data_IF_677979152088
#
_entry.id   IF_677979152088
#
_cell.length_a   1.000
_cell.length_b   1.000
_cell.length_c   1.000
_cell.angle_alpha   90.00
_cell.angle_beta   90.00
_cell.angle_gamma   90.00
#
_symmetry.space_group_name_H-M   'P 1'
#
loop_
_entity.id
_entity.type
_entity.pdbx_description
1 polymer ?
#
# COMPACT_ATOMS: atom_id res chain seq x y z
N UNK A 1 -5.90 -16.48 -1.31
CA UNK A 1 -6.24 -15.61 -0.81
C UNK A 1 -4.62 -14.54 -1.13
N UNK A 2 -5.17 -13.23 -1.97
CA UNK A 2 -3.97 -12.54 -2.02
C UNK A 2 -3.37 -12.06 -0.95
N UNK A 3 -2.07 -12.28 -1.17
CA UNK A 3 -0.50 -11.90 0.03
C UNK A 3 -0.98 -9.96 0.46
N UNK A 4 -1.28 -9.50 -0.61
CA UNK A 4 -1.91 -8.30 -0.66
C UNK A 4 -2.98 -7.99 0.23
N UNK A 5 -3.98 -8.55 0.18
CA UNK A 5 -5.20 -8.59 1.10
C UNK A 5 -4.68 -8.67 2.71
N UNK A 6 -3.97 -9.84 2.94
CA UNK A 6 -3.31 -10.11 4.25
C UNK A 6 -2.48 -9.02 4.64
N UNK A 7 -1.68 -8.30 3.89
CA UNK A 7 -0.97 -7.00 4.24
C UNK A 7 -1.37 -5.95 4.57
N UNK A 8 -2.70 -5.78 4.21
CA UNK A 8 -3.61 -4.73 4.26
C UNK A 8 -4.48 -4.98 5.69
N UNK A 9 -4.93 -6.65 5.97
CA UNK A 9 -5.74 -7.00 6.92
C UNK A 9 -4.58 -6.55 8.07
N UNK A 10 -3.63 -7.34 8.19
CA UNK A 10 -2.47 -7.16 9.13
C UNK A 10 -2.15 -5.79 9.98
N UNK A 11 -1.63 -5.17 8.60
CA UNK A 11 -2.25 -3.10 8.79
C UNK A 11 -2.78 -2.80 9.78
N UNK A 12 -4.22 -3.12 9.37
CA UNK A 12 -5.23 -2.72 9.94
C UNK A 12 -5.39 -3.22 11.43
N UNK A 13 -4.84 -4.70 11.37
CA UNK A 13 -4.88 -4.97 12.65
C UNK A 13 -3.96 -4.21 13.83
N UNK A 14 -2.66 -4.11 13.14
CA UNK A 14 -1.64 -3.45 13.93
C UNK A 14 -1.88 -2.15 14.42
N UNK A 15 -2.53 -1.14 13.13
CA UNK A 15 -2.95 0.11 13.48
C UNK A 15 -3.76 0.49 14.83
N UNK A 16 -4.87 -0.43 14.74
CA UNK A 16 -6.09 -0.66 16.20
C UNK A 16 -5.32 -1.03 16.55
N UNK A 17 -4.35 -1.82 17.20
CA UNK A 17 -3.74 -1.98 18.59
C UNK A 17 -2.93 -1.00 18.66
N UNK A 18 -1.88 -0.20 17.63
CA UNK A 18 -0.83 0.73 18.57
C UNK A 18 -1.74 1.76 18.84
N UNK A 19 -2.96 2.02 18.27
CA UNK A 19 -4.09 3.38 18.84
C UNK A 19 -4.40 3.13 20.15
N UNK A 20 -4.85 1.83 20.46
CA UNK A 20 -5.23 1.35 21.75
C UNK A 20 -4.11 0.92 22.73
N UNK A 21 -3.25 0.73 22.69
CA UNK A 21 -1.79 0.92 22.88
C UNK A 21 -1.34 2.32 23.87
N UNK A 22 -1.23 3.05 22.35
CA UNK A 22 -0.36 3.98 22.58
C UNK A 22 -0.94 5.48 22.97
N UNK A 23 -2.39 5.68 22.77
CA UNK A 23 -2.94 6.98 22.88
C UNK A 23 -2.29 7.77 21.63
N UNK A 24 -2.62 8.02 20.78
CA UNK A 24 -3.32 9.09 20.00
C UNK A 24 -1.95 9.68 18.56
N UNK A 25 -2.53 9.74 17.49
CA UNK A 25 -2.14 10.90 16.40
C UNK A 25 -0.75 10.65 15.32
N UNK A 26 0.41 10.50 16.36
CA UNK A 26 1.62 10.50 16.13
C UNK A 26 1.93 9.42 15.28
N UNK A 27 1.55 8.52 14.68
CA UNK A 27 1.81 7.74 13.53
C UNK A 27 2.59 8.86 12.56
N UNK A 28 3.12 7.64 11.93
CA UNK A 28 4.07 8.88 10.58
C UNK A 28 4.62 7.09 9.62
N UNK A 29 4.86 7.68 8.30
CA UNK A 29 5.32 7.14 7.07
C UNK A 29 6.18 6.05 7.28
N UNK A 30 7.17 6.59 7.97
CA UNK A 30 8.21 5.93 8.76
C UNK A 30 8.04 4.94 10.08
N UNK A 31 6.89 5.04 10.36
CA UNK A 31 6.45 3.84 11.30
C UNK A 31 5.47 2.59 10.82
N UNK A 32 5.37 3.06 9.20
CA UNK A 32 4.98 1.29 8.80
C UNK A 32 5.89 0.44 8.26
N UNK A 33 7.54 0.53 8.19
CA UNK A 33 8.01 -0.15 8.22
C UNK A 33 7.81 -1.00 8.56
N UNK A 34 8.16 -1.10 10.37
CA UNK A 34 8.28 -2.01 11.14
C UNK A 34 7.19 -3.17 10.94
N UNK A 35 5.84 -2.53 11.39
CA UNK A 35 4.93 -4.18 11.17
C UNK A 35 4.65 -4.42 9.86
N UNK A 36 5.18 -4.10 8.66
CA UNK A 36 5.41 -4.84 7.46
C UNK A 36 6.32 -5.77 7.55
N UNK A 37 7.47 -5.91 8.27
CA UNK A 37 8.49 -6.41 8.60
C UNK A 37 7.92 -7.36 9.28
N UNK A 38 7.50 -7.07 10.57
CA UNK A 38 6.73 -8.57 11.07
C UNK A 38 5.62 -9.00 10.45
N UNK A 39 5.02 -8.67 9.95
CA UNK A 39 3.92 -9.48 8.72
C UNK A 39 4.46 -9.77 7.73
N UNK A 40 5.32 -9.75 7.32
CA UNK A 40 6.46 -10.39 6.13
C UNK A 40 7.27 -11.73 6.49
N UNK A 41 7.55 -11.47 8.04
CA UNK A 41 8.34 -12.60 9.11
C UNK A 41 7.20 -13.38 9.48
N UNK A 42 6.41 -13.12 9.75
CA UNK A 42 5.07 -14.08 10.27
C UNK A 42 4.95 -14.73 9.13
N UNK A 43 4.71 -14.59 8.07
CA UNK A 43 4.29 -15.80 6.79
C UNK A 43 5.53 -15.86 5.87
N UNK A 44 6.82 -16.27 6.72
CA UNK A 44 8.13 -16.93 5.89
C UNK A 44 8.60 -15.71 4.84
N UNK A 45 8.67 -14.37 4.63
CA UNK A 45 8.73 -13.79 3.73
C UNK A 45 10.05 -12.77 4.27
N UNK A 46 11.24 -13.02 3.19
CA UNK A 46 12.35 -12.37 3.37
C UNK A 46 11.96 -10.63 2.88
N UNK A 47 12.11 -9.78 3.81
CA UNK A 47 11.88 -8.57 3.80
C UNK A 47 13.20 -7.69 4.25
N UNK A 48 12.83 -6.45 3.09
CA UNK A 48 13.70 -5.54 3.11
C UNK A 48 13.77 -4.16 3.25
N UNK A 49 13.34 -3.45 4.01
CA UNK A 49 12.65 -1.83 4.26
C UNK A 49 13.55 -0.92 3.13
N UNK A 50 13.22 -0.32 2.40
CA UNK A 50 13.84 1.05 1.52
C UNK A 50 14.95 0.20 0.20
N UNK A 51 14.50 -0.73 -0.60
CA UNK A 51 15.30 -1.41 -1.32
C UNK A 51 15.70 -0.69 -2.35
N UNK A 52 16.83 -0.47 -2.27
CA UNK A 52 17.40 0.58 -3.58
C UNK A 52 17.25 -0.13 -5.12
N UNK A 53 17.03 0.77 -6.48
CA UNK A 53 17.10 0.63 -7.49
C UNK A 53 18.13 1.08 -8.44
N UNK A 54 18.47 0.11 -9.10
CA UNK A 54 19.48 0.47 -10.11
C UNK A 54 19.87 2.21 -10.37
N UNK A 55 20.36 2.99 -10.40
CA UNK A 55 20.52 4.64 -10.79
C UNK A 55 20.94 4.41 -11.99
N UNK A 56 19.82 4.82 -13.10
CA UNK A 56 20.01 5.71 -14.45
C UNK A 56 21.11 5.79 -14.44
N UNK A 57 21.74 5.73 -15.27
CA UNK A 57 23.41 6.38 -15.84
C UNK A 57 23.00 7.94 -16.01
N UNK A 58 23.62 9.20 -15.74
CA UNK A 58 23.19 10.35 -15.69
C UNK A 58 22.48 10.90 -14.59
N UNK A 59 21.92 10.16 -13.89
CA UNK A 59 21.03 10.43 -12.80
C UNK A 59 21.63 11.52 -11.59
N UNK A 60 21.05 12.68 -11.71
CA UNK A 60 21.63 13.44 -10.27
C UNK A 60 20.40 13.31 -9.16
N UNK A 61 21.26 13.40 -7.75
CA UNK A 61 20.40 13.26 -6.78
C UNK A 61 20.38 11.59 -5.89
N UNK A 62 19.76 11.68 -5.02
CA UNK A 62 19.49 10.65 -4.08
C UNK A 62 19.14 9.17 -5.18
N UNK A 63 19.38 7.85 -4.98
CA UNK A 63 18.95 6.84 -5.33
C UNK A 63 17.77 6.65 -5.10
N UNK A 64 17.10 5.98 -6.36
CA UNK A 64 15.48 5.37 -6.03
C UNK A 64 15.71 4.40 -4.90
N UNK A 65 14.35 4.55 -4.62
CA UNK A 65 14.19 3.25 -3.60
C UNK A 65 12.70 2.61 -3.57
N UNK A 66 12.11 1.66 -3.33
CA UNK A 66 11.09 0.85 -3.11
C UNK A 66 10.74 0.98 -1.64
N UNK A 67 9.66 1.36 -1.07
CA UNK A 67 9.76 1.69 0.35
C UNK A 67 9.64 0.06 1.27
N UNK A 68 8.73 -1.10 0.15
CA UNK A 68 9.46 -2.42 0.82
C UNK A 68 9.41 -3.54 -0.61
N UNK A 69 10.49 -4.07 0.07
CA UNK A 69 10.28 -5.61 -1.43
C UNK A 69 10.70 -6.77 -0.16
N UNK A 70 9.38 -7.86 -0.34
CA UNK A 70 9.36 -9.31 0.05
C UNK A 70 9.36 -10.69 -0.75
N UNK A 71 10.03 -11.18 -0.61
CA UNK A 71 10.34 -12.24 -1.05
C UNK A 71 9.63 -13.54 -0.42
N UNK A 72 8.97 -14.74 -1.01
CA UNK A 72 8.93 -15.84 -0.83
C UNK A 72 9.33 -17.06 -1.34
N UNK A 73 10.30 -17.64 -1.14
CA UNK A 73 10.94 -18.63 -1.85
C UNK A 73 10.07 -19.88 -2.50
N UNK A 74 9.57 -20.17 -1.25
CA UNK A 74 8.47 -21.72 -1.46
C UNK A 74 7.75 -21.08 -2.54
N UNK A 75 6.77 -20.24 -2.37
CA UNK A 75 6.21 -19.43 -3.32
C UNK A 75 6.44 -18.58 -4.73
N UNK A 76 7.79 -18.63 -5.24
CA UNK A 76 8.33 -17.86 -6.04
C UNK A 76 7.75 -17.03 -5.98
N UNK A 77 7.29 -15.96 -5.25
CA UNK A 77 6.98 -14.91 -5.17
C UNK A 77 7.98 -13.41 -4.76
N UNK A 78 7.98 -12.35 -5.45
CA UNK A 78 8.44 -11.28 -4.99
C UNK A 78 7.52 -10.39 -4.81
N UNK A 79 7.28 -9.63 -3.66
CA UNK A 79 5.83 -8.37 -3.56
C UNK A 79 6.82 -6.92 -3.10
N UNK A 80 6.60 -6.24 -4.18
CA UNK A 80 7.03 -4.66 -4.31
C UNK A 80 6.21 -3.83 -3.06
N UNK A 81 6.22 -2.87 -2.54
CA UNK A 81 4.96 -2.34 -1.74
C UNK A 81 5.60 -1.05 -1.89
N UNK A 82 5.11 0.12 -2.33
CA UNK A 82 4.66 1.54 -1.82
C UNK A 82 4.59 2.05 -0.61
N UNK A 83 4.50 2.93 -0.07
CA UNK A 83 3.51 2.87 1.41
C UNK A 83 3.06 4.67 1.23
N UNK A 84 2.08 4.64 1.85
CA UNK A 84 1.73 5.73 1.63
C UNK A 84 0.88 6.31 3.29
N UNK A 85 0.94 7.43 3.98
CA UNK A 85 0.74 7.67 5.37
C UNK A 85 -0.26 9.30 4.93
N UNK A 86 -1.36 9.18 4.91
CA UNK A 86 -2.46 10.42 4.79
C UNK A 86 -2.29 10.81 6.43
N UNK A 87 -1.87 11.79 6.78
CA UNK A 87 -2.86 12.71 7.93
C UNK A 87 -4.05 13.94 7.39
N UNK A 88 -4.72 13.76 8.28
CA UNK A 88 -5.97 14.48 8.31
C UNK A 88 -5.30 16.03 8.22
N UNK A 89 -5.52 16.99 7.19
CA UNK A 89 -4.96 18.22 7.17
C UNK A 89 -4.01 19.01 6.55
N UNK A 90 -3.25 17.53 6.61
CA UNK A 90 -1.86 17.36 5.41
C UNK A 90 -1.51 17.02 3.98
N UNK A 91 -1.02 18.21 2.99
CA UNK A 91 -1.04 17.65 2.10
C UNK A 91 -0.04 16.31 1.81
N UNK A 92 -0.18 15.03 1.15
CA UNK A 92 0.18 14.23 0.79
C UNK A 92 2.15 14.10 0.26
N UNK A 93 2.64 14.04 0.79
CA UNK A 93 4.23 13.93 -0.04
C UNK A 93 3.96 12.64 -1.34
N UNK A 94 4.33 13.49 -2.31
CA UNK A 94 4.06 12.70 -3.64
C UNK A 94 2.61 12.50 -3.64
N UNK A 95 2.34 11.06 -4.62
CA UNK A 95 0.91 10.87 -5.03
C UNK A 95 1.45 9.42 -5.45
N UNK A 96 -0.27 8.57 -5.31
CA UNK A 96 -0.49 7.57 -5.17
C UNK A 96 0.13 7.03 -7.03
N UNK A 97 -0.40 7.86 -7.75
CA UNK A 97 0.00 7.82 -9.57
C UNK A 97 1.40 7.66 -9.48
N UNK A 98 2.18 8.73 -8.85
CA UNK A 98 3.24 8.74 -8.84
C UNK A 98 4.10 7.16 -8.64
N UNK A 99 3.74 6.67 -7.42
CA UNK A 99 4.12 5.36 -6.49
C UNK A 99 4.02 4.37 -7.45
N UNK A 100 2.96 4.43 -8.33
CA UNK A 100 2.30 3.37 -9.09
C UNK A 100 3.19 3.50 -10.36
N UNK A 101 3.40 4.56 -10.77
CA UNK A 101 4.10 4.61 -11.70
C UNK A 101 5.99 4.15 -11.25
N UNK A 102 6.17 4.69 -10.63
CA UNK A 102 7.56 3.72 -10.23
C UNK A 102 7.57 1.95 -10.26
N UNK A 103 6.42 1.68 -9.25
CA UNK A 103 6.46 0.63 -9.36
C UNK A 103 5.95 -0.39 -10.76
N UNK A 104 5.56 -0.07 -11.88
CA UNK A 104 5.63 0.25 -12.71
C UNK A 104 6.65 -0.63 -13.83
N UNK A 105 7.41 0.44 -13.94
CA UNK A 105 8.96 0.14 -14.23
C UNK A 105 9.75 -0.74 -13.68
N UNK A 106 9.49 -1.25 -12.78
CA UNK A 106 9.82 -2.44 -11.76
C UNK A 106 10.26 -3.70 -12.28
N UNK A 107 11.23 -4.34 -12.47
CA UNK A 107 11.49 -5.93 -13.05
C UNK A 107 12.21 -6.19 -12.16
N UNK A 108 12.20 -7.88 -11.86
CA UNK A 108 12.76 -9.07 -11.91
C UNK A 108 14.21 -8.77 -11.90
N UNK A 109 15.00 -8.55 -13.11
CA UNK A 109 16.23 -8.04 -13.33
C UNK A 109 16.94 -6.78 -12.62
N UNK A 110 15.51 -5.76 -12.16
CA UNK A 110 16.35 -4.60 -11.73
C UNK A 110 16.79 -5.12 -10.33
N UNK A 111 15.78 -6.33 -9.68
CA UNK A 111 15.82 -6.51 -8.03
C UNK A 111 17.03 -7.49 -8.00
N UNK A 112 17.16 -8.19 -9.13
CA UNK A 112 18.59 -9.44 -9.12
C UNK A 112 19.77 -8.54 -9.23
N UNK A 113 19.62 -7.45 -9.67
CA UNK A 113 20.70 -6.54 -10.14
C UNK A 113 21.32 -5.82 -9.20
N UNK A 114 20.46 -6.08 -7.88
CA UNK A 114 20.58 -5.01 -6.72
C UNK A 114 21.09 -6.11 -5.32
N UNK A 115 20.44 -7.14 -5.80
CA UNK A 115 20.97 -8.47 -4.94
C UNK A 115 22.66 -8.76 -4.96
N UNK A 116 22.92 -9.19 -6.34
CA UNK A 116 24.18 -9.09 -6.63
C UNK A 116 25.12 -8.08 -6.48
N UNK A 117 24.59 -6.73 -6.04
CA UNK A 117 25.47 -6.19 -5.80
C UNK A 117 25.38 -6.01 -4.26
N UNK A 118 25.01 -6.80 -3.50
CA UNK A 118 25.44 -6.82 -2.18
C UNK A 118 23.92 -6.16 -1.51
N UNK A 119 23.21 -5.53 -2.34
CA UNK A 119 22.19 -4.70 -1.56
C UNK A 119 20.49 -5.14 -1.28
N UNK A 120 21.15 -6.34 -1.51
CA UNK A 120 19.46 -7.37 -0.97
C UNK A 120 19.31 -6.94 0.66
N UNK A 121 19.99 -6.92 1.54
CA UNK A 121 20.09 -7.41 2.60
C UNK A 121 19.84 -8.74 3.23
N UNK A 122 18.40 -8.95 3.74
CA UNK A 122 18.20 -10.01 3.93
C UNK A 122 18.07 -10.76 2.88
N UNK A 123 17.54 -10.35 1.91
CA UNK A 123 17.36 -11.47 0.10
C UNK A 123 18.78 -11.04 0.08
N UNK A 124 19.25 -12.73 -0.40
CA UNK A 124 20.74 -12.31 -0.08
C UNK A 124 20.88 -13.58 -1.90
N UNK A 125 19.67 -14.47 -2.43
CA UNK A 125 19.56 -14.69 -3.48
C UNK A 125 18.71 -14.33 -4.74
N UNK A 126 19.44 -14.95 -6.12
CA UNK A 126 18.07 -14.07 -7.62
C UNK A 126 16.67 -14.46 -7.15
N UNK A 127 15.95 -13.71 -7.75
CA UNK A 127 14.57 -13.78 -7.56
C UNK A 127 14.31 -14.12 -9.17
N UNK A 128 14.88 -14.31 -10.51
CA UNK A 128 14.61 -14.81 -11.60
C UNK A 128 13.80 -15.82 -12.06
N UNK A 129 12.58 -15.12 -12.67
CA UNK A 129 11.03 -16.29 -12.62
C UNK A 129 9.94 -16.40 -11.62
N UNK A 130 10.45 -15.21 -10.81
CA UNK A 130 9.66 -15.18 -9.90
C UNK A 130 8.33 -14.32 -10.18
N UNK A 131 7.10 -14.63 -9.88
CA UNK A 131 5.92 -13.81 -10.09
C UNK A 131 5.98 -12.52 -9.08
N UNK A 132 6.48 -11.52 -9.95
CA UNK A 132 6.31 -10.05 -9.14
C UNK A 132 5.01 -9.62 -9.23
N UNK A 133 4.75 -9.28 -7.76
CA UNK A 133 3.38 -8.71 -7.66
C UNK A 133 3.72 -7.38 -7.08
N UNK A 134 3.05 -6.39 -7.76
CA UNK A 134 3.11 -4.74 -7.29
C UNK A 134 1.82 -4.03 -6.58
N UNK A 135 2.36 -3.61 -5.65
CA UNK A 135 0.96 -2.38 -4.78
C UNK A 135 1.20 -1.38 -4.08
N UNK A 136 0.51 -0.46 -4.42
CA UNK A 136 0.42 0.89 -2.96
C UNK A 136 -0.22 0.69 -2.06
N UNK A 137 0.50 0.72 -0.93
CA UNK A 137 -0.24 0.51 0.49
C UNK A 137 -0.83 1.78 0.96
N UNK A 138 -1.83 2.63 1.24
CA UNK A 138 -2.11 3.52 1.69
C UNK A 138 -3.30 3.98 2.95
N UNK A 139 -2.48 4.54 4.07
CA UNK A 139 -3.44 4.74 5.54
C UNK A 139 -3.64 6.14 5.30
N UNK A 140 -5.13 5.94 5.64
CA UNK A 140 -5.59 7.32 5.54
C UNK A 140 -5.88 7.48 6.53
N UNK A 141 -5.63 8.79 8.20
CA UNK A 141 -6.48 8.90 8.94
C UNK A 141 -7.98 10.11 9.05
N UNK A 142 -9.03 9.77 9.59
CA UNK A 142 -10.14 10.33 9.35
C UNK A 142 -10.69 10.81 7.62
N UNK A 143 -10.57 11.48 7.63
CA UNK A 143 -10.98 12.28 6.45
C UNK A 143 -10.67 12.88 5.11
N UNK A 144 -11.17 12.98 4.29
CA UNK A 144 -10.00 13.81 3.57
C UNK A 144 -9.39 12.87 1.82
N UNK A 145 -9.63 11.61 2.12
CA UNK A 145 -9.40 10.54 1.50
C UNK A 145 -10.14 10.95 0.01
N UNK A 146 -11.67 11.71 -0.75
CA UNK A 146 -11.74 12.13 -1.69
C UNK A 146 -11.19 13.72 -2.35
N UNK A 147 -10.95 14.53 -1.32
CA UNK A 147 -10.15 15.79 -1.85
C UNK A 147 -8.54 15.31 -2.36
N UNK A 148 -8.05 14.05 -1.58
CA UNK A 148 -6.27 13.39 -2.19
C UNK A 148 -6.89 12.80 -3.51
N UNK A 149 -8.34 12.17 -3.92
CA UNK A 149 -8.46 11.41 -4.86
C UNK A 149 -8.24 12.29 -5.91
N UNK A 150 -8.99 13.47 -5.82
CA UNK A 150 -9.32 14.19 -6.93
C UNK A 150 -7.70 14.52 -7.66
N UNK A 151 -6.94 14.52 -6.98
CA UNK A 151 -5.71 14.91 -7.50
C UNK A 151 -4.72 14.00 -7.94
N UNK A 152 -5.11 12.78 -7.79
CA UNK A 152 -4.70 11.67 -8.36
C UNK A 152 -5.22 11.30 -9.91
N UNK A 153 -4.15 10.85 -10.75
CA UNK A 153 -4.51 10.31 -12.07
C UNK A 153 -6.14 10.00 -11.92
N UNK A 154 -6.76 9.76 -12.98
CA UNK A 154 -7.86 9.50 -12.96
C UNK A 154 -8.28 7.55 -13.44
N UNK A 155 -6.76 7.09 -13.58
CA UNK A 155 -7.04 5.89 -13.23
C UNK A 155 -6.99 5.39 -11.78
N UNK A 156 -6.08 6.12 -11.19
CA UNK A 156 -5.90 5.53 -9.79
C UNK A 156 -6.87 6.09 -9.10
N UNK A 157 -8.35 7.05 -9.66
CA UNK A 157 -9.44 7.54 -8.86
C UNK A 157 -10.37 6.52 -9.26
N UNK A 158 -10.38 5.63 -10.81
CA UNK A 158 -11.48 5.02 -10.93
C UNK A 158 -11.09 3.63 -10.41
N UNK A 159 -9.40 2.94 -10.14
CA UNK A 159 -9.40 1.57 -9.57
C UNK A 159 -9.72 1.99 -7.82
N UNK A 160 -9.77 3.14 -7.14
CA UNK A 160 -10.11 3.31 -5.84
C UNK A 160 -11.78 3.97 -5.64
N UNK A 161 -12.30 4.20 -6.56
CA UNK A 161 -14.02 4.25 -6.36
C UNK A 161 -14.41 2.74 -6.97
N UNK A 162 -13.92 1.67 -7.56
CA UNK A 162 -14.42 0.65 -7.70
C UNK A 162 -14.49 -0.14 -6.19
N UNK A 163 -13.09 0.18 -5.51
CA UNK A 163 -13.10 -0.66 -4.49
C UNK A 163 -13.81 0.02 -3.10
N UNK A 164 -14.11 1.57 -3.54
CA UNK A 164 -15.44 2.14 -2.08
C UNK A 164 -16.74 1.34 -2.36
N UNK A 165 -17.20 1.48 -3.72
CA UNK A 165 -18.21 0.91 -4.38
C UNK A 165 -18.34 -0.37 -4.17
N UNK A 166 -17.72 -1.24 -3.92
CA UNK A 166 -17.59 -2.52 -2.96
C UNK A 166 -18.02 -2.50 -1.86
N UNK A 167 -17.31 -1.57 -1.02
CA UNK A 167 -17.12 -1.58 0.00
C UNK A 167 -18.54 -1.27 1.08
N UNK A 168 -19.53 -0.85 -0.01
CA UNK A 168 -21.12 0.14 0.15
C UNK A 168 -22.07 -1.41 0.26
N UNK A 169 -23.01 -1.65 0.77
CA UNK A 169 -23.97 -2.48 1.07
C UNK A 169 -24.58 -2.78 -0.50
N UNK A 170 -25.35 -4.08 -0.84
CA UNK A 170 -25.36 -3.91 -2.04
C UNK A 170 -26.78 -3.03 -2.68
N UNK A 171 -28.03 -2.68 -1.60
CA UNK A 171 -28.47 -1.76 -1.53
C UNK A 171 -28.31 -0.13 -1.87
N UNK A 172 -27.06 -0.16 -1.65
CA UNK A 172 -26.86 1.50 -1.57
C UNK A 172 -26.06 1.92 -2.55
N UNK A 173 -26.50 2.91 -3.62
CA UNK A 173 -25.83 3.51 -4.86
C UNK A 173 -24.68 4.08 -4.45
N UNK A 174 -23.41 4.08 -4.95
CA UNK A 174 -22.19 4.49 -5.15
C UNK A 174 -21.90 5.78 -5.53
N UNK A 175 -22.62 6.68 -4.67
CA UNK A 175 -23.05 8.35 -4.87
C UNK A 175 -21.71 9.02 -3.93
N UNK A 176 -21.32 10.30 -4.17
CA UNK A 176 -20.45 10.81 -3.51
C UNK A 176 -20.65 10.75 -1.92
N UNK A 177 -22.24 11.66 -2.03
CA UNK A 177 -22.58 11.09 -0.48
C UNK A 177 -22.56 10.26 0.40
N UNK A 178 -22.58 9.35 -0.32
CA UNK A 178 -22.39 7.64 0.55
C UNK A 178 -21.38 7.50 0.43
N UNK A 179 -20.30 8.04 -0.20
CA UNK A 179 -18.76 7.33 0.11
C UNK A 179 -18.54 8.22 1.17
N UNK A 180 -18.55 9.24 1.02
CA UNK A 180 -18.52 10.08 2.26
C UNK A 180 -18.83 9.50 3.64
N UNK A 181 -20.22 9.63 3.96
CA UNK A 181 -20.62 8.72 4.65
C UNK A 181 -20.09 7.30 5.50
N UNK A 182 -19.83 6.70 4.45
CA UNK A 182 -19.10 5.35 4.65
C UNK A 182 -17.88 5.80 5.25
N UNK A 183 -17.06 6.42 4.85
CA UNK A 183 -15.77 6.79 4.78
C UNK A 183 -16.27 7.50 6.67
N UNK A 184 -17.12 8.29 6.70
CA UNK A 184 -16.86 8.66 8.29
C UNK A 184 -17.58 7.89 9.14
N UNK A 185 -18.07 6.64 8.35
CA UNK A 185 -19.08 5.62 9.61
C UNK A 185 -20.51 5.87 9.61
N UNK A 186 -20.88 6.73 9.06
CA UNK A 186 -22.70 6.44 9.00
C UNK A 186 -23.19 5.74 8.40
N UNK A 187 -22.26 4.89 7.66
CA UNK A 187 -22.92 3.69 6.91
C UNK A 187 -22.43 3.02 7.29
N UNK A 188 -22.82 1.40 7.32
CA UNK A 188 -21.96 0.29 7.65
C UNK A 188 -21.40 -0.12 6.08
N UNK A 189 -20.07 -0.72 6.34
CA UNK A 189 -19.25 -0.83 5.12
C UNK A 189 -18.98 -2.87 5.73
N UNK A 190 -18.24 -3.23 4.78
CA UNK A 190 -17.91 -4.65 4.69
C UNK A 190 -16.02 -4.26 3.71
N UNK A 191 -15.43 -5.10 4.87
CA UNK A 191 -14.09 -5.10 4.19
C UNK A 191 -14.22 -5.68 2.27
N UNK A 192 -13.25 -5.48 1.52
CA UNK A 192 -12.51 -5.25 0.16
C UNK A 192 -11.92 -6.13 -0.06
N UNK A 193 -11.85 -7.24 -0.94
CA UNK A 193 -10.88 -7.71 -1.57
C UNK A 193 -11.26 -8.28 -2.58
N UNK A 194 -10.00 -7.59 -3.56
CA UNK A 194 -10.57 -7.91 -5.40
C UNK A 194 -9.21 -8.20 -6.01
N UNK A 195 -8.87 -8.08 -7.00
CA UNK A 195 -8.25 -8.62 -7.83
C UNK A 195 -6.91 -7.24 -8.28
N UNK A 196 -8.06 -5.68 -8.11
CA UNK A 196 -7.31 -4.14 -8.13
C UNK A 196 -7.48 -4.09 -6.78
N UNK A 197 -7.03 -4.59 -5.87
CA UNK A 197 -6.52 -4.50 -4.31
C UNK A 197 -7.57 -4.43 -3.13
N UNK A 198 -7.18 -3.92 -2.17
CA UNK A 198 -8.03 -3.84 -0.89
C UNK A 198 -8.22 -2.97 -0.89
N UNK A 199 -9.43 -2.83 0.46
CA UNK A 199 -10.26 -2.11 1.05
C UNK A 199 -10.63 -2.24 2.57
N UNK A 200 -10.11 -1.72 4.08
CA UNK A 200 -10.65 -1.71 4.85
C UNK A 200 -10.39 -1.01 5.95
N UNK A 201 -11.58 -0.82 6.65
CA UNK A 201 -11.46 0.03 8.38
C UNK A 201 -10.47 -0.49 9.42
N UNK A 202 -9.77 0.44 10.24
CA UNK A 202 -9.79 -0.07 11.52
C UNK A 202 -10.42 1.15 12.47
N UNK A 203 -11.15 0.59 13.19
CA UNK A 203 -11.88 1.24 14.43
C UNK A 203 -11.47 1.05 15.59
N UNK A 204 -11.16 2.34 16.66
CA UNK A 204 -10.73 2.16 17.96
C UNK A 204 -12.05 2.28 18.96
N UNK A 205 -12.40 2.47 20.31
CA UNK A 205 -13.26 2.59 21.34
C UNK A 205 -13.61 4.66 20.95
N UNK A 206 -12.53 5.15 20.45
CA UNK A 206 -12.29 6.36 20.38
C UNK A 206 -12.94 7.11 19.25
N UNK A 207 -13.62 6.35 18.45
CA UNK A 207 -14.12 6.68 16.84
C UNK A 207 -13.23 7.27 15.94
N UNK A 208 -12.06 7.32 16.17
CA UNK A 208 -11.06 7.65 15.07
C UNK A 208 -10.80 6.30 14.19
N UNK A 209 -11.44 6.99 12.79
CA UNK A 209 -11.12 5.86 12.01
C UNK A 209 -10.18 5.89 11.70
N UNK A 210 -9.43 4.80 10.48
CA UNK A 210 -8.27 4.27 9.94
C UNK A 210 -9.14 3.75 8.45
N UNK A 211 -8.33 4.28 7.36
CA UNK A 211 -8.88 3.50 6.52
C UNK A 211 -7.48 2.66 5.60
N UNK A 212 -7.34 1.82 5.41
CA UNK A 212 -5.85 1.03 4.70
C UNK A 212 -7.02 0.20 3.84
N UNK A 213 -6.11 1.08 2.67
CA UNK A 213 -6.40 0.42 1.04
C UNK A 213 -4.70 -0.09 0.61
N UNK A 214 -5.06 -1.21 -0.82
CA UNK A 214 -4.09 -1.51 -1.32
C UNK A 214 -4.38 -1.42 -2.51
N UNK A 215 -3.80 -0.45 -3.59
CA UNK A 215 -4.21 -0.60 -5.00
C UNK A 215 -2.67 -1.35 -5.69
N UNK A 216 -3.37 -2.87 -6.26
CA UNK A 216 -2.61 -3.53 -6.87
C UNK A 216 -2.03 -3.20 -8.29
N UNK A 217 -0.93 -3.70 -9.09
CA UNK A 217 -0.51 -3.23 -10.16
C UNK A 217 -1.58 -3.76 -11.32
N UNK A 218 -2.03 -2.78 -12.08
CA UNK A 218 -2.72 -3.18 -13.65
C UNK A 218 -1.91 -2.65 -15.07
N UNK A 219 -1.85 -3.08 -15.84
CA UNK A 219 -0.92 -2.81 -17.25
C UNK A 219 -1.41 -1.27 -17.04
N UNK A 220 -2.32 -0.70 -17.57
CA UNK A 220 -2.83 0.62 -17.29
C UNK A 220 -1.81 1.55 -16.76
N UNK A 221 -1.25 1.31 -15.80
CA UNK A 221 -0.34 2.25 -15.55
C UNK A 221 0.89 2.55 -15.90
N UNK A 222 0.96 2.01 -16.99
CA UNK A 222 1.93 2.66 -18.09
C UNK A 222 1.50 3.48 -18.66
N UNK A 223 0.41 4.51 -18.17
CA UNK A 223 0.08 5.74 -19.19
C UNK A 223 -0.44 6.81 -17.57
N UNK A 224 0.38 6.08 -16.15
CA UNK A 224 0.51 7.58 -15.57
C UNK A 224 1.64 8.45 -15.51
#
# INVERSE_FOLDING_TARGET
MSLIHQITSGMVGWLTYEQMRSGVDNLNEARLGPPLECIADGRGYEAKAEFPLPRTAGSTGSPQRIDFLMVNRERQVVVALETKYKKAGRRMQGGLGIDAAKLHGLTLNSIDAQIAAGQGGRITAPVAGFQLVRAVLVVWHKTAIMEQLRREPILIQKQFIDLVAALLPDDVEPTSRNFSRAMLGDLATKPVARASGSLRAGSTVTHKRFWVASLTHRADWARL
#
